data_IF_054558462743
#
_entry.id   IF_054558462743
#
_cell.length_a   1.000
_cell.length_b   1.000
_cell.length_c   1.000
_cell.angle_alpha   90.00
_cell.angle_beta   90.00
_cell.angle_gamma   90.00
#
_symmetry.space_group_name_H-M   'P 1'
#
loop_
_entity.id
_entity.type
_entity.pdbx_description
1 polymer ?
#
# COMPACT_ATOMS: atom_id res chain seq x y z
N UNK A 1 -9.49 -36.66 23.00
CA UNK A 1 -10.71 -35.87 22.79
C UNK A 1 -9.96 -34.80 22.06
N UNK A 2 -9.76 -35.47 20.51
CA UNK A 2 -9.12 -34.03 19.49
C UNK A 2 -10.01 -33.10 19.25
N UNK A 3 -9.31 -31.61 19.64
CA UNK A 3 -10.72 -30.27 19.23
C UNK A 3 -9.86 -30.33 17.97
N UNK A 4 -11.35 -30.17 17.17
CA UNK A 4 -10.85 -30.14 15.33
C UNK A 4 -10.82 -28.49 15.66
N UNK A 5 -9.49 -27.99 15.25
CA UNK A 5 -9.19 -26.07 14.85
C UNK A 5 -10.30 -26.21 13.82
N UNK A 6 -11.03 -25.80 13.46
CA UNK A 6 -11.85 -25.27 12.61
C UNK A 6 -10.68 -24.75 11.60
N UNK A 7 -10.82 -25.45 10.45
CA UNK A 7 -10.07 -24.56 9.06
C UNK A 7 -11.06 -23.72 8.46
N UNK A 8 -11.39 -22.94 9.00
CA UNK A 8 -12.38 -21.49 8.11
C UNK A 8 -10.75 -20.46 8.36
N UNK A 9 -10.42 -20.19 7.35
CA UNK A 9 -9.97 -18.77 6.89
C UNK A 9 -11.08 -17.94 7.46
N UNK A 10 -11.47 -16.57 8.61
CA UNK A 10 -12.42 -16.18 8.30
C UNK A 10 -12.33 -15.60 7.47
N UNK A 11 -14.07 -15.24 6.61
CA UNK A 11 -13.73 -14.24 5.63
C UNK A 11 -13.23 -12.95 5.28
N UNK A 12 -13.09 -12.36 6.43
CA UNK A 12 -12.27 -11.09 6.54
C UNK A 12 -10.62 -11.47 5.82
N UNK A 13 -10.11 -12.26 6.35
CA UNK A 13 -9.28 -13.01 5.48
C UNK A 13 -8.86 -12.68 4.37
N UNK A 14 -9.86 -13.38 3.68
CA UNK A 14 -10.46 -13.71 2.10
C UNK A 14 -10.48 -12.39 1.24
N UNK A 15 -11.14 -11.43 2.18
CA UNK A 15 -11.23 -10.06 1.59
C UNK A 15 -10.07 -9.11 1.58
N UNK A 16 -9.54 -9.46 2.83
CA UNK A 16 -8.14 -8.69 3.10
C UNK A 16 -7.28 -8.99 1.76
N UNK A 17 -6.88 -10.30 1.94
CA UNK A 17 -6.16 -11.05 1.05
C UNK A 17 -6.79 -10.58 -0.87
N UNK A 18 -7.79 -10.46 -1.05
CA UNK A 18 -8.34 -10.53 -2.46
C UNK A 18 -8.08 -8.53 -2.71
N UNK A 19 -8.07 -8.07 -1.66
CA UNK A 19 -7.71 -6.31 -1.56
C UNK A 19 -6.42 -6.20 -1.99
N UNK A 20 -5.68 -7.21 -1.32
CA UNK A 20 -3.96 -6.77 -1.70
C UNK A 20 -3.92 -7.40 -2.83
N UNK A 21 -4.13 -8.21 -3.07
CA UNK A 21 -3.89 -8.71 -4.61
C UNK A 21 -3.97 -7.91 -5.70
N UNK A 22 -5.49 -7.37 -5.19
CA UNK A 22 -6.04 -6.36 -6.31
C UNK A 22 -5.11 -5.01 -6.55
N UNK A 23 -4.66 -4.55 -5.21
CA UNK A 23 -3.36 -3.31 -5.40
C UNK A 23 -2.07 -3.41 -5.64
N UNK A 24 -1.89 -5.12 -5.24
CA UNK A 24 -0.41 -4.96 -6.31
C UNK A 24 -0.46 -5.23 -7.24
N UNK A 25 -1.67 -5.43 -8.27
CA UNK A 25 -2.31 -5.54 -9.22
C UNK A 25 -1.80 -4.06 -10.10
N UNK A 26 -2.38 -3.24 -9.29
CA UNK A 26 -2.72 -2.18 -9.80
C UNK A 26 -1.57 -1.34 -9.63
N UNK A 27 -0.59 -0.89 -8.83
CA UNK A 27 1.03 -0.23 -8.41
C UNK A 27 1.75 -1.27 -9.86
N UNK A 28 1.79 -2.59 -10.18
CA UNK A 28 2.79 -2.36 -11.07
C UNK A 28 1.95 -2.31 -12.51
N UNK A 29 0.75 -2.03 -12.80
CA UNK A 29 0.37 -1.30 -13.75
C UNK A 29 0.86 -0.21 -13.71
N UNK A 30 0.44 0.59 -12.91
CA UNK A 30 1.28 1.98 -12.70
C UNK A 30 2.53 1.95 -12.61
N UNK A 31 3.20 1.26 -12.65
CA UNK A 31 4.87 1.25 -12.39
C UNK A 31 5.25 1.07 -14.24
N UNK A 32 4.71 0.00 -14.70
CA UNK A 32 4.63 0.06 -15.87
C UNK A 32 4.37 0.90 -17.38
N UNK A 33 3.16 1.78 -16.73
CA UNK A 33 2.77 3.18 -17.44
C UNK A 33 3.48 4.18 -16.91
N UNK A 34 4.58 4.24 -16.04
CA UNK A 34 5.49 5.10 -15.48
C UNK A 34 4.52 6.26 -14.76
N UNK A 35 3.53 5.77 -14.08
CA UNK A 35 2.46 6.97 -13.68
C UNK A 35 3.64 6.67 -11.77
N UNK A 36 4.58 6.93 -11.72
CA UNK A 36 5.69 7.00 -10.82
C UNK A 36 6.03 7.98 -9.64
N UNK A 37 6.08 8.12 -8.87
CA UNK A 37 6.45 9.58 -8.26
C UNK A 37 8.34 9.39 -8.01
N UNK A 38 9.46 10.16 -8.74
CA UNK A 38 10.38 10.06 -8.14
C UNK A 38 10.83 9.91 -6.07
N UNK A 39 11.73 9.24 -6.21
CA UNK A 39 12.15 8.73 -4.74
C UNK A 39 11.96 10.50 -4.21
N UNK A 40 12.73 11.25 -4.52
CA UNK A 40 13.57 12.70 -4.31
C UNK A 40 12.83 13.84 -3.83
N UNK A 41 11.79 13.50 -4.73
CA UNK A 41 10.48 14.08 -4.83
C UNK A 41 9.74 13.85 -3.29
N UNK A 42 9.17 12.36 -2.79
CA UNK A 42 8.80 12.10 -1.59
C UNK A 42 9.42 12.33 -0.63
N UNK A 43 11.05 11.36 -1.06
CA UNK A 43 11.60 12.34 0.24
C UNK A 43 12.04 13.95 0.51
N UNK A 44 11.64 14.70 -0.17
CA UNK A 44 12.42 15.90 -0.08
C UNK A 44 10.38 16.63 0.99
N UNK A 45 9.39 15.95 0.54
CA UNK A 45 8.28 16.00 1.02
C UNK A 45 7.95 15.45 2.56
N UNK A 46 8.38 14.28 2.85
CA UNK A 46 8.46 13.70 3.65
C UNK A 46 9.04 14.22 4.92
N UNK A 47 10.54 14.86 4.17
CA UNK A 47 11.51 15.70 5.58
C UNK A 47 10.82 16.69 5.48
N UNK A 48 9.83 17.91 5.20
CA UNK A 48 9.62 18.73 4.87
C UNK A 48 8.39 19.19 6.53
N UNK A 49 7.79 17.88 6.65
CA UNK A 49 6.37 17.22 7.25
C UNK A 49 7.03 18.11 9.15
N UNK A 50 6.04 19.28 9.16
CA UNK A 50 6.18 19.75 10.74
C UNK A 50 6.89 20.67 10.72
N UNK A 51 7.89 21.31 9.37
CA UNK A 51 8.92 22.73 9.26
C UNK A 51 7.64 23.38 9.08
N UNK A 52 8.03 24.83 9.70
CA UNK A 52 7.64 26.12 8.53
C UNK A 52 7.12 25.93 7.74
N UNK A 53 8.61 25.45 6.50
CA UNK A 53 8.51 25.46 5.05
C UNK A 53 7.85 24.16 4.75
N UNK A 54 6.61 23.12 5.62
CA UNK A 54 6.42 21.80 4.70
C UNK A 54 5.73 22.26 3.38
N UNK A 55 6.31 21.19 2.89
CA UNK A 55 6.20 20.91 1.00
C UNK A 55 4.78 20.54 0.79
N UNK A 56 4.26 20.97 -0.44
CA UNK A 56 2.97 19.94 -0.44
C UNK A 56 3.47 18.53 -1.23
N UNK A 57 2.26 17.59 -1.07
CA UNK A 57 2.43 16.55 -1.58
C UNK A 57 2.74 16.44 -2.97
N UNK A 58 3.83 15.58 -3.15
CA UNK A 58 4.45 15.34 -5.00
C UNK A 58 3.39 14.74 -6.06
N UNK A 59 3.16 14.98 -7.04
CA UNK A 59 2.54 14.65 -8.05
C UNK A 59 3.43 13.82 -8.88
#
# INVERSE_FOLDING_TARGET
MSNPHSDTVPEQDEQERAAFEAAVREGLADSAAQRVTPYEKVRRWLLSWGSESELPPPQ
#
